data_IF_546800740691
#
_entry.id   IF_546800740691
#
_cell.length_a   1.000
_cell.length_b   1.000
_cell.length_c   1.000
_cell.angle_alpha   90.00
_cell.angle_beta   90.00
_cell.angle_gamma   90.00
#
_symmetry.space_group_name_H-M   'P 1'
#
loop_
_entity.id
_entity.type
_entity.pdbx_description
1 polymer ?
#
# COMPACT_ATOMS: atom_id res chain seq x y z
N UNK A 1 14.98 -78.34 20.88
CA UNK A 1 13.54 -78.86 20.37
C UNK A 1 12.96 -77.52 19.66
N UNK A 2 12.77 -77.56 18.04
CA UNK A 2 12.08 -76.66 17.85
C UNK A 2 12.58 -75.35 16.51
N UNK A 3 12.81 -76.04 15.66
CA UNK A 3 12.43 -75.58 14.67
C UNK A 3 11.27 -73.82 14.19
N UNK A 4 10.95 -73.43 13.46
CA UNK A 4 11.64 -73.10 11.59
C UNK A 4 11.37 -72.08 11.02
N UNK A 5 12.26 -71.65 10.37
CA UNK A 5 11.83 -70.74 8.88
C UNK A 5 11.08 -69.39 9.22
N UNK A 6 12.02 -68.42 8.41
CA UNK A 6 10.67 -67.06 7.52
C UNK A 6 12.00 -66.48 6.65
N UNK A 7 11.94 -66.90 5.35
CA UNK A 7 12.31 -66.53 4.44
C UNK A 7 11.56 -65.03 4.04
N UNK A 8 12.18 -63.76 3.24
CA UNK A 8 11.50 -63.37 2.62
C UNK A 8 12.37 -62.44 1.92
N UNK A 9 11.90 -62.17 0.22
CA UNK A 9 12.57 -61.98 -0.56
C UNK A 9 12.94 -60.39 -0.40
N UNK A 10 13.93 -59.79 -1.27
CA UNK A 10 14.10 -58.49 -1.48
C UNK A 10 13.75 -58.53 -2.87
N UNK A 11 12.76 -58.00 -2.57
CA UNK A 11 11.72 -57.20 -4.29
C UNK A 11 12.50 -56.18 -4.67
N UNK A 12 13.38 -55.74 -5.77
CA UNK A 12 13.55 -55.75 -6.82
C UNK A 12 12.57 -54.77 -7.59
N UNK A 13 12.06 -52.97 -7.16
CA UNK A 13 11.31 -52.43 -7.55
C UNK A 13 11.80 -51.71 -8.56
N UNK A 14 11.92 -52.41 -9.92
CA UNK A 14 12.16 -51.18 -11.13
C UNK A 14 11.56 -49.94 -11.03
N UNK A 15 12.15 -48.87 -10.50
CA UNK A 15 11.28 -47.52 -10.72
C UNK A 15 11.46 -47.27 -12.33
N UNK A 16 10.84 -47.53 -12.71
CA UNK A 16 10.11 -46.99 -14.43
C UNK A 16 9.90 -45.60 -14.39
N UNK A 17 11.37 -45.31 -15.11
CA UNK A 17 11.20 -43.56 -15.55
C UNK A 17 10.19 -43.25 -16.45
N UNK A 18 9.10 -43.01 -16.38
CA UNK A 18 8.20 -42.09 -17.43
C UNK A 18 8.82 -41.11 -17.36
N UNK A 19 9.48 -40.23 -18.87
CA UNK A 19 9.64 -39.10 -18.88
C UNK A 19 7.68 -38.29 -19.32
N UNK A 20 7.82 -38.03 -18.55
CA UNK A 20 6.93 -36.46 -18.55
C UNK A 20 6.88 -35.15 -19.43
N UNK A 21 7.08 -35.33 -20.86
CA UNK A 21 6.70 -34.03 -21.51
C UNK A 21 6.48 -32.65 -20.70
N UNK A 22 7.13 -32.10 -20.48
CA UNK A 22 6.56 -30.63 -19.95
C UNK A 22 6.42 -29.94 -21.42
N UNK A 23 5.51 -29.63 -21.65
CA UNK A 23 4.18 -29.00 -22.38
C UNK A 23 5.07 -27.36 -21.91
N UNK A 24 5.73 -26.32 -22.37
CA UNK A 24 5.95 -24.98 -22.09
C UNK A 24 5.07 -24.69 -23.30
N UNK A 25 3.89 -24.46 -22.94
CA UNK A 25 3.22 -23.51 -23.40
C UNK A 25 3.22 -22.02 -23.11
N UNK A 26 4.47 -21.25 -23.72
CA UNK A 26 4.22 -20.04 -23.45
C UNK A 26 2.92 -19.04 -24.14
N UNK A 27 1.86 -19.33 -22.97
CA UNK A 27 0.94 -18.22 -23.35
C UNK A 27 1.51 -16.81 -22.53
N UNK A 28 1.66 -16.43 -23.72
CA UNK A 28 2.25 -14.91 -23.37
C UNK A 28 0.55 -13.77 -22.88
N UNK A 29 0.23 -14.27 -21.51
CA UNK A 29 -0.48 -13.43 -20.77
C UNK A 29 -0.34 -12.13 -21.05
N UNK A 30 -0.83 -11.30 -21.98
CA UNK A 30 -1.46 -10.16 -22.06
C UNK A 30 -2.21 -9.72 -20.67
N UNK A 31 -1.62 -9.43 -19.82
CA UNK A 31 -2.11 -9.00 -18.77
C UNK A 31 -2.87 -7.08 -18.97
N UNK A 32 -4.36 -7.79 -19.17
CA UNK A 32 -5.42 -6.71 -19.78
C UNK A 32 -5.44 -5.78 -18.50
N UNK A 33 -4.55 -4.50 -18.80
CA UNK A 33 -4.34 -3.68 -17.33
C UNK A 33 -5.86 -2.69 -17.85
N UNK A 34 -6.38 -3.25 -16.83
CA UNK A 34 -8.11 -2.57 -16.68
C UNK A 34 -8.09 -1.25 -16.01
N UNK A 35 -8.21 -0.45 -16.59
CA UNK A 35 -8.36 1.15 -15.84
C UNK A 35 -10.04 0.98 -15.60
N UNK A 36 -10.13 1.84 -14.51
CA UNK A 36 -11.38 2.14 -13.89
C UNK A 36 -11.45 3.43 -13.79
N UNK A 37 -12.56 3.85 -14.15
CA UNK A 37 -13.20 5.35 -14.32
C UNK A 37 -14.15 5.82 -13.33
N UNK A 38 -13.59 6.74 -12.47
CA UNK A 38 -14.45 6.72 -11.71
C UNK A 38 -14.74 8.57 -12.02
N UNK A 39 -16.43 9.03 -11.39
CA UNK A 39 -17.04 10.12 -11.37
C UNK A 39 -16.75 11.45 -10.69
N UNK A 40 -16.41 12.32 -10.71
CA UNK A 40 -15.34 13.05 -10.12
C UNK A 40 -16.30 13.69 -9.06
N UNK A 41 -17.67 14.13 -8.89
CA UNK A 41 -18.23 14.99 -7.90
C UNK A 41 -18.54 13.94 -7.04
N UNK A 42 -18.91 12.45 -7.07
CA UNK A 42 -19.23 11.13 -6.56
C UNK A 42 -18.10 10.31 -6.17
N UNK A 43 -17.25 10.13 -6.97
CA UNK A 43 -16.21 9.35 -6.91
C UNK A 43 -16.99 7.70 -7.19
N UNK A 44 -17.60 7.55 -7.33
CA UNK A 44 -18.51 6.36 -7.93
C UNK A 44 -17.63 5.97 -9.24
N UNK A 45 -17.82 4.29 -9.22
CA UNK A 45 -17.31 4.18 -10.91
C UNK A 45 -17.84 3.84 -12.18
N UNK A 46 -17.55 4.71 -12.51
CA UNK A 46 -18.75 4.93 -13.65
C UNK A 46 -18.13 4.00 -15.28
N UNK A 47 -16.94 3.44 -15.39
CA UNK A 47 -17.31 2.59 -16.44
C UNK A 47 -15.54 1.94 -16.15
N UNK A 48 -15.27 0.78 -16.84
CA UNK A 48 -14.22 -0.46 -16.79
C UNK A 48 -13.44 -0.63 -17.67
N UNK A 49 -12.50 0.03 -18.46
CA UNK A 49 -12.06 -0.28 -19.80
C UNK A 49 -10.91 -1.06 -19.62
N UNK A 50 -11.04 -2.31 -20.66
CA UNK A 50 -9.61 -2.75 -21.25
C UNK A 50 -9.11 -2.44 -22.21
N UNK A 51 -8.33 -0.90 -21.64
CA UNK A 51 -7.78 -0.48 -23.19
C UNK A 51 -6.77 -1.43 -23.27
N UNK A 52 -6.61 -2.19 -24.72
CA UNK A 52 -5.20 -2.25 -25.18
C UNK A 52 -4.40 -0.68 -25.11
N UNK A 53 -3.14 -0.28 -24.74
CA UNK A 53 -2.54 0.42 -24.98
C UNK A 53 -1.66 1.17 -26.11
N UNK A 54 -1.80 0.28 -26.96
CA UNK A 54 -1.40 0.41 -28.88
C UNK A 54 -2.82 1.18 -29.01
N UNK A 55 -3.69 1.92 -28.72
CA UNK A 55 -4.79 2.47 -29.47
C UNK A 55 -4.59 3.52 -28.47
N UNK A 56 -4.41 5.09 -29.09
CA UNK A 56 -4.37 6.61 -28.95
C UNK A 56 -5.40 6.85 -28.33
N UNK A 57 -6.66 6.44 -27.77
CA UNK A 57 -8.17 6.86 -27.72
C UNK A 57 -8.54 6.56 -25.93
N UNK A 58 -8.13 7.45 -25.09
CA UNK A 58 -8.83 7.47 -23.83
C UNK A 58 -10.07 7.91 -23.84
N UNK A 59 -11.07 7.54 -24.33
CA UNK A 59 -12.27 8.36 -24.54
C UNK A 59 -13.13 7.42 -23.33
N UNK A 60 -13.66 7.61 -22.33
CA UNK A 60 -15.26 7.43 -21.41
C UNK A 60 -15.88 7.25 -22.62
N UNK A 61 -16.42 6.43 -23.38
CA UNK A 61 -18.06 6.38 -24.24
C UNK A 61 -19.01 6.08 -22.65
N UNK A 62 -20.43 6.47 -22.54
CA UNK A 62 -21.43 5.87 -22.27
C UNK A 62 -21.33 4.16 -22.43
N UNK A 63 -20.53 3.15 -21.76
CA UNK A 63 -20.86 2.13 -21.69
C UNK A 63 -22.28 1.35 -20.82
N UNK A 64 -22.81 0.83 -21.08
CA UNK A 64 -23.94 0.68 -20.50
C UNK A 64 -23.37 -0.20 -18.43
N UNK A 65 -23.32 0.01 -17.92
CA UNK A 65 -22.76 -0.14 -16.72
C UNK A 65 -22.81 -1.38 -16.38
N UNK A 66 -22.12 -2.42 -16.18
CA UNK A 66 -22.06 -3.89 -15.89
C UNK A 66 -22.96 -3.84 -14.65
N UNK A 67 -23.77 -4.72 -14.10
CA UNK A 67 -25.03 -4.92 -13.28
C UNK A 67 -24.19 -5.03 -12.22
N UNK A 68 -24.91 -3.97 -10.69
CA UNK A 68 -23.76 -3.67 -9.32
C UNK A 68 -23.07 -5.03 -9.19
N UNK A 69 -22.41 -5.54 -9.69
CA UNK A 69 -21.36 -6.80 -8.69
C UNK A 69 -19.99 -6.21 -9.17
N UNK A 70 -19.56 -6.72 -7.54
CA UNK A 70 -18.67 -6.75 -6.85
C UNK A 70 -17.64 -5.83 -8.00
N UNK A 71 -17.64 -4.71 -7.95
CA UNK A 71 -16.45 -3.79 -7.69
C UNK A 71 -16.39 -4.16 -6.13
N UNK A 72 -15.20 -4.79 -5.65
CA UNK A 72 -14.60 -4.22 -4.54
C UNK A 72 -14.77 -2.52 -3.84
N UNK A 73 -15.54 -2.21 -3.28
CA UNK A 73 -15.17 -0.96 -2.28
C UNK A 73 -13.80 -1.32 -1.83
N UNK A 74 -12.70 0.04 -2.29
CA UNK A 74 -11.69 -0.15 -1.23
C UNK A 74 -11.93 -0.65 -0.18
N UNK A 75 -10.87 -1.40 1.01
CA UNK A 75 -12.01 -1.45 2.03
C UNK A 75 -11.65 -0.33 2.87
N UNK A 76 -12.32 0.04 3.63
CA UNK A 76 -12.48 1.40 4.44
C UNK A 76 -11.98 0.86 5.66
N UNK A 77 -9.88 0.50 5.48
CA UNK A 77 -9.47 -0.23 6.45
C UNK A 77 -7.72 0.22 6.21
N UNK A 78 -7.24 0.66 7.04
CA UNK A 78 -5.50 0.85 7.06
C UNK A 78 -4.82 -0.19 6.16
N UNK A 79 -5.28 -1.24 6.17
CA UNK A 79 -4.90 -2.54 5.36
C UNK A 79 -5.02 -2.13 3.85
N UNK A 80 -5.61 -0.90 3.68
CA UNK A 80 -5.85 -0.93 1.97
C UNK A 80 -4.43 0.15 1.46
N UNK A 81 -3.26 -0.70 0.50
CA UNK A 81 -2.33 0.25 0.45
C UNK A 81 -2.59 1.22 0.21
N UNK A 82 -3.90 1.86 -0.84
CA UNK A 82 -4.14 2.88 -1.92
C UNK A 82 -4.67 4.08 -0.49
N UNK A 83 -5.24 3.41 0.86
CA UNK A 83 -5.99 4.46 2.04
C UNK A 83 -4.48 4.42 2.91
N UNK A 84 -3.59 3.58 3.23
CA UNK A 84 -2.50 3.93 3.38
C UNK A 84 -1.51 5.10 2.42
N UNK A 85 -1.50 5.00 1.29
CA UNK A 85 -0.68 6.36 0.45
C UNK A 85 -1.28 7.66 0.59
N UNK A 86 -2.85 7.42 0.42
CA UNK A 86 -3.35 8.67 0.54
C UNK A 86 -3.26 9.59 1.98
N UNK A 87 -3.30 8.51 2.90
CA UNK A 87 -3.15 8.90 4.48
C UNK A 87 -1.43 9.70 4.24
N UNK A 88 -0.59 8.93 4.02
CA UNK A 88 0.63 9.60 3.88
C UNK A 88 0.60 11.04 3.86
N UNK A 89 0.32 11.03 2.17
CA UNK A 89 -0.35 12.73 1.41
C UNK A 89 -1.07 13.75 2.55
N UNK A 90 -1.77 13.09 2.43
CA UNK A 90 -2.60 13.89 3.27
C UNK A 90 -2.26 14.53 4.80
N UNK A 91 -1.42 13.24 5.30
CA UNK A 91 -0.73 13.93 6.95
C UNK A 91 0.46 14.81 6.46
N UNK A 92 0.95 14.35 5.09
CA UNK A 92 2.57 15.38 4.73
C UNK A 92 1.92 17.14 4.31
N UNK A 93 0.92 17.33 3.52
CA UNK A 93 -0.25 18.10 2.92
C UNK A 93 -0.47 19.07 4.34
N UNK A 94 -0.75 18.31 5.44
CA UNK A 94 -1.47 18.93 6.72
C UNK A 94 -0.36 19.43 7.54
N UNK A 95 0.38 18.77 7.82
CA UNK A 95 2.07 19.18 8.54
C UNK A 95 2.71 20.69 7.98
N UNK A 96 2.69 20.28 6.57
CA UNK A 96 3.08 21.39 5.91
C UNK A 96 2.22 22.39 5.89
N UNK A 97 0.87 22.67 5.91
CA UNK A 97 0.04 23.99 6.49
C UNK A 97 -0.14 24.39 7.25
N UNK A 98 0.44 23.26 8.43
CA UNK A 98 0.12 24.19 9.96
C UNK A 98 1.44 24.75 9.95
N UNK A 99 2.33 24.47 9.54
CA UNK A 99 3.33 24.87 9.86
C UNK A 99 4.40 26.24 8.74
N UNK A 100 3.02 26.85 7.71
CA UNK A 100 3.66 28.24 7.29
C UNK A 100 4.12 27.47 5.88
N UNK A 101 4.00 26.09 5.46
CA UNK A 101 3.54 25.99 4.44
C UNK A 101 5.40 25.56 3.67
N UNK A 102 5.40 25.63 2.64
CA UNK A 102 7.02 24.87 2.35
C UNK A 102 8.02 25.73 1.88
N UNK A 103 7.91 26.94 2.20
CA UNK A 103 8.94 27.98 2.35
C UNK A 103 9.23 28.17 3.62
N UNK A 104 8.46 27.49 4.58
CA UNK A 104 9.24 27.90 6.20
C UNK A 104 9.54 26.39 6.77
N UNK A 105 8.57 25.29 6.10
CA UNK A 105 8.73 24.28 6.62
C UNK A 105 9.11 22.79 5.36
N UNK A 106 10.02 21.83 6.09
CA UNK A 106 9.98 20.64 4.74
C UNK A 106 9.75 19.53 6.65
N UNK A 107 8.86 18.54 6.54
CA UNK A 107 9.08 17.42 7.10
C UNK A 107 10.26 16.62 6.97
N UNK A 108 10.22 15.46 7.63
CA UNK A 108 11.30 14.50 7.22
C UNK A 108 11.12 13.82 6.60
N UNK A 109 12.39 13.18 6.02
CA UNK A 109 12.34 12.21 4.91
C UNK A 109 11.41 10.80 5.07
N UNK A 110 11.64 10.53 6.14
CA UNK A 110 10.49 9.08 6.48
C UNK A 110 8.66 9.57 5.84
N UNK A 111 8.20 10.69 5.58
CA UNK A 111 7.22 11.05 5.22
C UNK A 111 6.89 11.08 3.73
N UNK A 112 8.26 11.21 2.86
CA UNK A 112 8.29 10.36 1.29
C UNK A 112 7.99 9.22 0.97
N UNK A 113 8.63 8.25 2.24
CA UNK A 113 8.34 6.96 2.26
C UNK A 113 7.41 6.45 1.89
N UNK A 114 7.12 5.13 1.33
CA UNK A 114 6.04 4.25 1.11
C UNK A 114 5.53 4.07 2.84
N UNK A 115 3.91 3.65 2.91
CA UNK A 115 3.43 3.21 4.01
C UNK A 115 4.54 2.05 5.06
N UNK A 116 5.39 0.69 4.09
CA UNK A 116 5.95 0.15 4.09
C UNK A 116 6.98 0.31 5.29
N UNK A 117 7.23 -0.04 6.68
CA UNK A 117 8.47 0.22 7.55
C UNK A 117 8.78 1.29 7.90
N UNK A 118 7.68 2.33 7.95
CA UNK A 118 7.65 3.76 7.43
C UNK A 118 7.70 4.28 9.11
N UNK A 119 9.51 4.64 9.74
CA UNK A 119 9.46 5.03 10.93
C UNK A 119 8.34 6.66 11.64
N UNK A 120 7.38 7.11 10.56
CA UNK A 120 6.47 8.32 10.94
C UNK A 120 5.47 8.10 10.54
N UNK A 121 5.21 6.73 10.89
CA UNK A 121 3.58 5.68 10.46
C UNK A 121 3.28 4.87 11.73
N UNK A 122 2.61 5.32 12.25
CA UNK A 122 1.71 3.78 13.30
C UNK A 122 0.50 3.39 13.09
N UNK A 123 0.10 2.50 13.45
CA UNK A 123 -1.54 2.08 13.20
C UNK A 123 -2.06 2.32 14.72
N UNK A 124 -3.12 2.98 14.96
CA UNK A 124 -3.25 2.92 16.63
C UNK A 124 -5.16 3.27 15.92
N UNK A 125 -6.18 1.99 16.53
CA UNK A 125 -7.19 1.94 16.58
C UNK A 125 -7.84 1.77 15.36
N UNK A 126 -7.41 1.63 14.68
CA UNK A 126 -7.74 1.10 12.61
C UNK A 126 -7.52 2.82 12.60
N UNK A 127 -6.75 3.62 12.88
CA UNK A 127 -6.88 4.54 11.83
C UNK A 127 -4.95 4.81 12.14
N UNK A 128 -4.81 5.77 11.21
CA UNK A 128 -3.45 5.83 10.74
C UNK A 128 -2.99 6.89 11.85
N UNK A 129 -1.83 6.75 12.66
CA UNK A 129 -1.47 7.83 13.39
C UNK A 129 -0.10 8.25 13.21
N UNK A 130 0.31 9.78 12.63
CA UNK A 130 1.74 10.57 11.98
C UNK A 130 2.50 10.92 13.32
N UNK A 131 3.58 10.39 13.39
CA UNK A 131 4.74 11.19 14.32
C UNK A 131 5.72 11.92 13.07
N UNK A 132 5.41 13.19 12.63
CA UNK A 132 6.13 14.07 11.71
C UNK A 132 7.59 14.96 12.46
N UNK A 133 8.61 14.35 12.50
CA UNK A 133 9.10 15.61 12.47
C UNK A 133 9.73 16.76 11.36
N UNK A 134 9.91 17.89 11.68
CA UNK A 134 10.29 19.20 10.83
C UNK A 134 10.78 19.98 10.96
N UNK A 135 11.67 20.97 9.84
CA UNK A 135 11.99 22.23 10.45
C UNK A 135 12.18 22.73 8.92
N UNK A 136 13.26 23.98 9.03
CA UNK A 136 13.44 24.58 8.15
C UNK A 136 13.86 23.91 6.91
N UNK A 137 13.37 24.55 5.87
CA UNK A 137 13.61 23.76 4.02
C UNK A 137 16.04 23.88 4.17
N UNK A 138 15.90 22.25 4.28
CA UNK A 138 17.51 22.22 3.93
C UNK A 138 17.92 21.63 5.44
N UNK A 139 16.72 21.63 6.94
CA UNK A 139 17.09 20.90 8.27
C UNK A 139 17.66 20.06 8.30
N UNK A 140 17.19 18.61 7.48
CA UNK A 140 17.72 17.33 7.60
C UNK A 140 18.99 17.08 6.59
N UNK A 141 19.23 18.32 5.37
CA UNK A 141 20.64 17.76 5.08
C UNK A 141 21.48 18.37 5.34
N UNK A 142 21.59 19.17 6.43
CA UNK A 142 22.58 20.56 6.95
C UNK A 142 22.61 19.14 8.17
N UNK A 143 22.03 17.98 8.57
CA UNK A 143 22.28 17.11 9.99
C UNK A 143 21.42 18.13 11.43
N UNK A 144 20.85 19.36 11.03
CA UNK A 144 20.23 19.99 12.25
C UNK A 144 19.42 18.84 12.58
N UNK A 145 18.79 19.15 14.00
CA UNK A 145 18.01 18.54 15.00
C UNK A 145 16.09 19.15 14.02
N UNK A 146 15.05 18.61 13.76
CA UNK A 146 13.72 19.05 13.66
C UNK A 146 13.45 20.16 14.94
N UNK A 147 13.08 21.60 14.25
CA UNK A 147 12.06 22.43 15.06
C UNK A 147 10.97 22.12 15.40
N UNK A 148 10.25 21.65 15.11
CA UNK A 148 8.81 21.30 14.95
C UNK A 148 8.22 19.58 15.28
N UNK A 149 7.57 19.29 16.00
CA UNK A 149 7.02 17.95 15.93
C UNK A 149 5.39 18.11 15.72
N UNK A 150 4.91 17.24 14.90
CA UNK A 150 3.43 17.16 14.38
C UNK A 150 2.82 15.97 14.46
N UNK A 151 2.05 15.55 15.33
CA UNK A 151 1.80 14.22 15.44
C UNK A 151 0.12 14.45 15.07
N UNK A 152 -0.38 13.55 14.03
CA UNK A 152 -1.84 13.47 13.07
C UNK A 152 -2.25 12.52 13.34
N UNK A 153 -3.82 12.47 13.50
CA UNK A 153 -4.58 10.93 13.71
C UNK A 153 -5.44 10.96 12.06
N UNK A 154 -5.44 10.13 11.52
CA UNK A 154 -5.87 10.22 10.02
C UNK A 154 -6.97 9.13 9.79
N UNK A 155 -8.48 9.28 9.50
CA UNK A 155 -9.37 7.89 9.33
C UNK A 155 -8.81 6.84 8.72
N UNK A 156 -9.05 5.65 8.98
CA UNK A 156 -8.79 4.41 8.64
C UNK A 156 -8.80 4.08 6.58
N UNK A 157 -9.42 5.15 6.06
CA UNK A 157 -9.43 5.28 4.48
C UNK A 157 -8.42 6.21 3.92
N UNK A 158 -7.96 6.96 4.55
CA UNK A 158 -7.13 8.08 4.66
C UNK A 158 -7.08 9.24 3.98
N UNK A 159 -8.79 9.95 3.88
CA UNK A 159 -9.28 10.93 4.01
C UNK A 159 -9.39 12.03 4.39
N UNK A 160 -9.61 11.64 5.64
CA UNK A 160 -9.47 13.03 7.30
C UNK A 160 -9.15 12.97 7.60
N UNK A 161 -8.61 14.12 8.08
CA UNK A 161 -7.74 13.98 9.04
C UNK A 161 -8.86 14.35 10.84
N UNK A 162 -8.17 13.59 11.65
CA UNK A 162 -9.64 13.12 12.38
C UNK A 162 -8.90 13.79 13.72
N UNK A 163 -7.34 14.14 14.19
CA UNK A 163 -7.29 14.77 15.03
C UNK A 163 -5.65 15.86 14.44
N UNK A 164 -5.44 16.54 15.27
CA UNK A 164 -3.98 17.38 15.32
C UNK A 164 -3.59 17.11 16.68
N UNK A 165 -3.08 15.49 17.32
CA UNK A 165 -3.11 15.27 18.38
C UNK A 165 -2.04 16.58 19.02
N UNK A 166 -0.70 16.79 17.97
CA UNK A 166 -0.07 17.77 18.81
C UNK A 166 0.40 18.54 17.71
N UNK A 167 1.06 19.66 18.29
CA UNK A 167 1.80 20.41 16.46
C UNK A 167 2.73 21.37 17.35
N UNK A 168 4.10 21.38 17.83
CA UNK A 168 4.75 22.44 18.57
C UNK A 168 6.38 21.76 18.79
N UNK A 169 7.19 22.23 19.52
CA UNK A 169 8.57 22.10 19.67
C UNK A 169 8.85 20.96 19.48
N UNK A 170 9.22 19.73 19.39
CA UNK A 170 9.65 18.21 19.80
C UNK A 170 9.94 18.39 20.90
N UNK A 171 8.98 16.92 21.56
CA UNK A 171 9.11 16.64 22.75
C UNK A 171 10.30 15.98 23.38
N UNK A 172 10.85 15.98 24.14
CA UNK A 172 11.98 14.70 24.42
C UNK A 172 11.09 13.32 24.25
N UNK A 173 12.27 12.32 23.68
CA UNK A 173 11.48 11.32 23.57
C UNK A 173 11.51 10.39 24.84
N UNK A 174 10.14 10.50 25.42
CA UNK A 174 10.00 9.34 26.64
C UNK A 174 11.06 8.39 26.01
N UNK A 175 11.42 7.55 27.22
CA UNK A 175 11.72 6.25 27.34
C UNK A 175 10.93 5.12 27.08
N UNK A 176 11.53 4.69 25.80
CA UNK A 176 10.65 3.37 25.27
C UNK A 176 10.78 2.48 25.82
#
# INVERSE_FOLDING_TARGET
MNHLLHLSAVGLSAFSLAAASISFGNAAQAQAITFRCYDRASGALVAVSAIDLSSSQVSCTPGEAPAPGNASVPDSSPNDPLAARRSINLARGTAVKLNGGLNAYRPASCMFAGATDNPCLTIEDGAFLFNIPGGPPGWEQTGDPPSVQTILKIAADGRSVLDEVYNGPPRAAGPR
#
